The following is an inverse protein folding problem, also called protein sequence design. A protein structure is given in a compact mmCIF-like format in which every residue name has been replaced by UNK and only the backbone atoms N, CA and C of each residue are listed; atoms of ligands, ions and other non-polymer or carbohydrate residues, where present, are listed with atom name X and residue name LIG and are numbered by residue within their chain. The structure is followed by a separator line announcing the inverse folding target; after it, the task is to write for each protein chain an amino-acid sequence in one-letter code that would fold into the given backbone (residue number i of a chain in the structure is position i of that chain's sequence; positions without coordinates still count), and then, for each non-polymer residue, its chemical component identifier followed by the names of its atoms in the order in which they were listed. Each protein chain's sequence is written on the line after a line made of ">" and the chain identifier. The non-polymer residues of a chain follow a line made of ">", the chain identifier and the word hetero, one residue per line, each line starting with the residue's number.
data_IF_567860842802
#
_entry.id   IF_567860842802
#
_cell.length_a   1.000
_cell.length_b   1.000
_cell.length_c   1.000
_cell.angle_alpha   90.00
_cell.angle_beta   90.00
_cell.angle_gamma   90.00
#
_symmetry.space_group_name_H-M   'P 1'
#
loop_
_entity.id
_entity.type
_entity.pdbx_description
1 polymer ?
#
# COMPACT_ATOMS: atom_id res chain seq x y z
N UNK A 1 -20.08 -21.23 12.39
CA UNK A 1 -18.82 -20.51 12.88
C UNK A 1 -17.97 -21.91 12.28
N UNK A 2 -16.62 -20.69 12.03
CA UNK A 2 -15.46 -21.69 11.85
C UNK A 2 -14.75 -22.18 12.98
N UNK A 3 -13.76 -23.63 12.46
CA UNK A 3 -13.29 -24.69 13.52
C UNK A 3 -11.75 -23.15 14.03
N UNK A 4 -11.87 -22.99 15.55
CA UNK A 4 -10.84 -22.99 16.60
C UNK A 4 -9.70 -22.53 15.51
N UNK A 5 -9.21 -23.34 14.76
CA UNK A 5 -7.88 -23.61 14.46
C UNK A 5 -7.51 -22.60 13.35
N UNK A 6 -8.83 -22.07 12.08
CA UNK A 6 -9.16 -22.01 11.23
C UNK A 6 -9.05 -20.68 11.44
N UNK A 7 -9.99 -20.28 12.73
CA UNK A 7 -9.92 -18.92 12.56
C UNK A 7 -8.69 -18.13 13.35
N UNK A 8 -7.79 -19.25 14.45
CA UNK A 8 -6.34 -18.81 14.50
C UNK A 8 -5.33 -18.28 13.25
N UNK A 9 -5.63 -18.71 12.19
CA UNK A 9 -4.81 -19.15 10.91
C UNK A 9 -5.07 -17.91 10.51
N UNK A 10 -6.73 -17.14 10.20
CA UNK A 10 -7.11 -16.10 9.57
C UNK A 10 -6.03 -14.78 10.97
N UNK A 11 -6.35 -15.18 12.15
CA UNK A 11 -5.72 -13.88 12.91
C UNK A 11 -4.55 -14.12 12.73
N UNK A 12 -3.67 -14.60 12.26
CA UNK A 12 -2.53 -14.56 11.97
C UNK A 12 -2.23 -13.69 11.08
N UNK A 13 -2.89 -14.44 10.11
CA UNK A 13 -2.91 -13.34 8.61
C UNK A 13 -3.23 -12.10 8.64
N UNK A 14 -4.48 -11.80 9.54
CA UNK A 14 -4.78 -10.39 9.33
C UNK A 14 -3.56 -9.25 10.12
N UNK A 15 -3.08 -10.06 11.01
CA UNK A 15 -2.23 -9.42 11.91
C UNK A 15 -0.30 -9.65 11.41
N UNK A 16 -0.48 -10.23 10.32
CA UNK A 16 0.81 -10.49 9.29
C UNK A 16 0.50 -9.08 8.47
N UNK A 17 -0.77 -9.30 7.72
CA UNK A 17 -0.93 -8.01 6.64
C UNK A 17 -1.34 -6.88 6.59
N UNK A 18 -1.85 -6.47 7.98
CA UNK A 18 -2.18 -5.34 8.68
C UNK A 18 -1.85 -4.68 9.98
N UNK A 19 -0.73 -4.13 9.42
CA UNK A 19 0.78 -3.73 10.75
C UNK A 19 0.70 -2.29 10.37
N UNK A 20 1.45 -1.35 10.99
CA UNK A 20 1.82 0.01 11.04
C UNK A 20 3.05 0.10 10.01
N UNK A 21 2.80 1.58 9.40
CA UNK A 21 3.54 1.78 8.24
C UNK A 21 3.71 3.41 8.04
N UNK A 22 5.21 3.72 7.76
CA UNK A 22 5.27 5.17 7.68
C UNK A 22 6.30 5.13 6.40
N UNK A 23 5.51 5.86 5.89
CA UNK A 23 5.80 6.47 4.19
C UNK A 23 5.60 5.69 2.82
N UNK A 24 6.35 5.13 2.35
CA UNK A 24 6.70 3.98 1.23
C UNK A 24 7.93 3.51 1.54
N UNK A 25 7.79 2.31 1.52
CA UNK A 25 9.06 1.12 1.97
C UNK A 25 10.07 0.95 1.00
N UNK A 26 9.46 1.31 -0.44
CA UNK A 26 10.36 1.18 -1.69
C UNK A 26 11.32 2.35 -1.21
N UNK A 27 10.90 3.47 -1.27
CA UNK A 27 11.65 4.46 -1.39
C UNK A 27 13.41 4.66 -0.56
N UNK A 28 12.51 4.35 1.16
CA UNK A 28 13.73 3.73 2.05
C UNK A 28 14.50 2.76 1.86
N UNK A 29 13.77 1.82 1.09
CA UNK A 29 14.66 0.50 1.14
C UNK A 29 16.11 1.03 -0.20
N UNK A 30 15.93 1.31 -1.29
CA UNK A 30 16.61 2.04 -1.86
C UNK A 30 17.75 2.97 -0.89
N UNK A 31 17.07 3.72 0.34
CA UNK A 31 17.89 4.66 0.85
C UNK A 31 18.67 4.05 2.11
N UNK A 32 18.41 2.76 2.52
CA UNK A 32 18.90 1.33 2.89
C UNK A 32 20.31 0.95 2.10
N UNK A 33 19.79 0.24 0.84
CA UNK A 33 20.95 -0.16 0.07
C UNK A 33 22.12 0.70 0.20
N UNK A 34 21.85 2.12 -0.17
CA UNK A 34 22.86 3.49 -0.63
C UNK A 34 23.55 3.28 0.80
N UNK A 35 22.84 3.35 1.96
CA UNK A 35 23.52 3.27 3.33
C UNK A 35 24.44 2.13 3.56
N UNK A 36 23.90 0.80 3.33
CA UNK A 36 24.94 0.06 3.07
C UNK A 36 26.08 0.31 2.62
N UNK A 37 26.32 0.62 1.19
CA UNK A 37 27.15 0.97 0.02
C UNK A 37 28.46 2.17 0.73
N UNK A 38 27.72 3.21 1.29
CA UNK A 38 28.31 4.08 2.05
C UNK A 38 29.39 3.80 3.17
N UNK A 39 28.34 2.91 3.96
CA UNK A 39 28.94 2.04 5.09
C UNK A 39 30.50 1.53 4.92
N UNK A 40 30.28 0.84 3.71
CA UNK A 40 31.46 -0.25 3.40
C UNK A 40 32.44 0.59 2.89
N UNK A 41 32.20 1.60 2.39
CA UNK A 41 33.19 2.65 1.59
C UNK A 41 33.88 3.74 2.58
N UNK A 42 33.13 3.40 3.72
CA UNK A 42 33.95 4.24 5.11
C UNK A 42 33.73 5.53 4.35
N UNK A 43 32.57 5.96 4.23
CA UNK A 43 32.25 7.66 3.76
C UNK A 43 31.24 7.85 2.79
N UNK A 44 31.12 9.05 2.18
CA UNK A 44 30.33 9.52 1.88
C UNK A 44 30.89 9.21 0.07
N UNK A 45 29.87 8.40 -0.50
CA UNK A 45 30.26 8.18 -2.45
C UNK A 45 30.63 9.75 -3.37
N UNK A 46 30.96 9.31 -4.34
CA UNK A 46 31.44 10.34 -5.38
C UNK A 46 30.11 10.11 -6.35
N UNK A 47 29.93 9.12 -6.48
CA UNK A 47 29.31 8.46 -7.25
C UNK A 47 28.12 7.35 -6.75
N UNK A 48 27.26 7.66 -7.13
CA UNK A 48 25.99 6.17 -6.69
C UNK A 48 24.97 5.71 -8.31
N UNK A 49 24.78 4.92 -8.66
CA UNK A 49 24.52 4.09 -9.62
C UNK A 49 23.60 3.13 -9.08
N UNK A 50 22.15 3.43 -9.39
CA UNK A 50 20.93 2.59 -8.68
C UNK A 50 20.14 1.83 -10.22
N UNK A 51 20.02 0.45 -10.17
CA UNK A 51 19.26 -0.43 -11.14
C UNK A 51 18.35 -1.07 -10.37
N UNK A 52 16.93 -0.72 -10.63
CA UNK A 52 15.45 -0.89 -9.98
C UNK A 52 14.93 -2.28 -10.57
N UNK A 53 13.63 -2.85 -9.99
CA UNK A 53 12.90 -3.35 -10.55
C UNK A 53 11.83 -2.29 -10.89
N UNK A 54 10.54 -2.93 -12.09
CA UNK A 54 10.04 -1.76 -12.82
C UNK A 54 8.74 -1.60 -11.52
N UNK A 55 8.39 -2.59 -10.60
CA UNK A 55 7.28 -2.19 -9.10
C UNK A 55 8.60 -1.06 -8.44
N UNK A 56 9.60 -1.23 -7.98
CA UNK A 56 10.09 -0.87 -6.55
C UNK A 56 10.79 0.96 -7.55
N UNK A 57 10.89 1.04 -8.48
CA UNK A 57 10.94 2.16 -9.97
C UNK A 57 9.70 3.30 -9.98
N UNK A 58 8.32 2.17 -10.77
CA UNK A 58 7.06 2.52 -9.97
C UNK A 58 6.64 3.40 -8.95
N UNK A 59 6.99 2.99 -7.83
CA UNK A 59 6.87 2.93 -6.92
C UNK A 59 7.37 4.38 -5.73
N UNK A 60 8.50 4.41 -6.12
CA UNK A 60 9.34 5.28 -5.55
C UNK A 60 9.80 6.56 -6.56
N UNK A 61 9.26 6.93 -7.53
CA UNK A 61 9.43 7.80 -8.51
C UNK A 61 9.00 9.08 -8.22
N UNK A 62 7.53 9.19 -7.64
CA UNK A 62 6.86 10.28 -7.87
C UNK A 62 5.67 10.32 -6.15
N UNK A 63 7.24 9.68 -4.93
CA UNK A 63 6.38 9.71 -3.40
C UNK A 63 7.17 10.53 -2.56
N UNK A 64 6.44 11.41 -1.46
CA UNK A 64 7.10 12.07 -0.87
C UNK A 64 8.16 11.39 0.07
N UNK A 65 9.21 11.84 0.17
CA UNK A 65 10.42 11.15 0.93
C UNK A 65 10.11 11.73 2.70
N UNK A 66 9.63 10.87 3.62
CA UNK A 66 9.43 10.91 5.39
C UNK A 66 10.52 12.06 5.71
N UNK A 67 9.85 13.07 6.58
CA UNK A 67 11.33 14.12 6.60
C UNK A 67 11.75 14.86 6.03
N UNK A 68 11.72 14.73 4.82
CA UNK A 68 12.66 15.75 3.83
C UNK A 68 11.59 16.75 2.76
N UNK A 69 10.16 16.54 2.84
CA UNK A 69 9.42 17.47 1.97
C UNK A 69 9.96 17.67 0.97
N UNK A 70 10.67 16.73 0.03
CA UNK A 70 10.89 16.36 -1.47
C UNK A 70 10.75 15.26 -1.75
N UNK A 71 10.38 15.06 -2.99
CA UNK A 71 9.65 13.94 -3.97
C UNK A 71 10.86 12.81 -4.43
N UNK A 72 10.48 11.99 -4.49
CA UNK A 72 11.03 10.73 -5.67
C UNK A 72 12.66 10.15 -4.83
N UNK A 73 13.03 9.10 -6.06
CA UNK A 73 14.38 8.45 -5.84
C UNK A 73 15.60 9.59 -5.43
N UNK A 74 15.91 10.55 -6.42
CA UNK A 74 17.03 11.34 -6.12
C UNK A 74 16.82 11.79 -4.57
N UNK A 75 16.14 12.00 -3.90
CA UNK A 75 16.17 12.30 -3.18
C UNK A 75 16.61 11.28 -1.54
N UNK A 76 15.91 10.04 -1.69
CA UNK A 76 15.77 8.89 -0.88
C UNK A 76 17.50 8.11 -1.36
N UNK A 77 17.77 8.68 -1.97
CA UNK A 77 19.67 7.85 -2.84
C UNK A 77 20.31 9.16 -2.04
N UNK A 78 20.19 9.83 -1.95
CA UNK A 78 20.80 11.17 -1.67
C UNK A 78 20.85 11.32 -0.04
N UNK A 79 19.88 10.81 0.71
CA UNK A 79 19.95 10.92 1.78
C UNK A 79 20.19 9.63 2.77
N UNK A 80 20.06 8.81 2.06
CA UNK A 80 21.18 7.10 2.10
C UNK A 80 22.08 7.63 1.95
N UNK A 81 23.19 8.46 1.08
CA UNK A 81 24.19 8.15 1.00
C UNK A 81 25.07 9.72 2.45
N UNK A 82 24.16 10.36 2.61
CA UNK A 82 24.96 11.51 3.67
C UNK A 82 24.17 11.09 4.76
N UNK A 83 23.49 10.76 4.80
CA UNK A 83 22.61 10.58 7.09
C UNK A 83 22.23 9.32 6.69
N UNK A 84 21.76 7.94 6.14
CA UNK A 84 21.55 6.54 5.85
C UNK A 84 22.35 5.93 7.36
N UNK A 85 21.73 5.01 8.22
CA UNK A 85 22.15 4.56 9.12
C UNK A 85 21.47 2.88 8.82
N UNK A 86 22.28 2.02 8.45
CA UNK A 86 21.66 0.58 7.61
C UNK A 86 20.76 -0.51 8.97
N UNK A 87 21.92 -0.22 10.11
CA UNK A 87 21.07 -1.11 11.26
C UNK A 87 20.14 -0.15 11.76
N UNK A 88 19.12 0.91 10.90
CA UNK A 88 17.60 1.44 11.61
C UNK A 88 16.79 0.52 10.57
N UNK A 89 17.19 -0.20 9.36
CA UNK A 89 16.38 -0.82 8.59
C UNK A 89 15.49 -0.03 7.81
N UNK A 90 14.41 -0.06 7.53
CA UNK A 90 13.17 1.08 7.42
C UNK A 90 13.33 2.27 8.17
N UNK A 91 14.06 2.51 8.97
CA UNK A 91 14.27 3.74 9.76
C UNK A 91 15.37 4.34 9.43
N UNK A 92 15.83 3.93 8.03
CA UNK A 92 17.29 4.54 7.65
C UNK A 92 17.29 5.65 7.82
N UNK A 93 16.22 6.45 7.94
CA UNK A 93 16.30 8.22 7.51
C UNK A 93 16.51 8.79 8.80
N UNK A 94 15.74 8.56 9.91
CA UNK A 94 15.04 8.85 10.90
C UNK A 94 15.84 9.91 12.00
N UNK A 95 17.50 9.81 11.62
CA UNK A 95 18.29 10.58 12.37
C UNK A 95 18.55 12.02 11.25
N UNK A 96 17.64 12.16 10.34
CA UNK A 96 17.87 13.22 9.49
C UNK A 96 17.70 14.48 10.13
N UNK A 97 18.95 16.00 9.34
CA UNK A 97 18.35 16.66 10.06
C UNK A 97 19.00 17.96 8.67
N UNK A 98 17.92 19.21 9.33
CA UNK A 98 18.06 20.40 7.95
C UNK A 98 19.09 20.47 7.38
N UNK A 99 20.62 20.10 7.94
CA UNK A 99 21.73 20.62 7.60
C UNK A 99 22.20 19.31 6.63
N UNK A 100 21.43 18.28 7.18
CA UNK A 100 21.90 17.11 6.20
C UNK A 100 21.06 16.90 5.05
N UNK A 101 19.96 17.58 5.27
CA UNK A 101 18.83 17.93 3.52
C UNK A 101 19.99 18.62 2.74
N UNK A 102 20.24 19.86 3.51
CA UNK A 102 20.69 20.76 2.48
C UNK A 102 21.92 20.01 2.20
N UNK A 103 23.10 19.41 2.03
CA UNK A 103 24.02 18.19 1.68
C UNK A 103 23.35 17.03 0.72
N UNK A 104 22.34 16.35 1.26
CA UNK A 104 21.54 15.66 -0.12
C UNK A 104 20.76 16.82 -1.33
N UNK A 105 20.34 17.28 -0.83
CA UNK A 105 20.19 18.66 -2.25
C UNK A 105 21.41 18.75 -3.02
N UNK A 106 22.57 19.39 -2.31
CA UNK A 106 23.84 19.67 -2.95
C UNK A 106 24.68 17.97 -3.62
N UNK A 107 24.15 16.79 -3.43
CA UNK A 107 24.45 15.60 -3.94
C UNK A 107 24.07 15.81 -5.33
N UNK A 108 22.24 15.95 -4.76
CA UNK A 108 21.73 15.66 -6.71
C UNK A 108 21.96 16.58 -7.65
N UNK A 109 22.36 18.03 -7.01
CA UNK A 109 22.67 19.25 -7.80
C UNK A 109 23.97 18.90 -8.49
N UNK A 110 24.99 18.16 -7.87
CA UNK A 110 26.13 17.79 -8.18
C UNK A 110 26.32 16.43 -9.51
N UNK A 111 25.17 16.23 -9.70
CA UNK A 111 24.51 14.74 -10.59
C UNK A 111 25.64 14.04 -10.01
N UNK A 112 25.54 13.57 -9.05
CA UNK A 112 26.25 11.88 -8.42
C UNK A 112 25.43 10.99 -8.15
N UNK A 113 23.82 10.90 -8.74
CA UNK A 113 23.45 9.54 -8.94
C UNK A 113 22.63 9.36 -10.27
N UNK A 114 22.77 8.24 -10.58
CA UNK A 114 21.93 7.35 -11.80
C UNK A 114 21.08 6.12 -11.36
N UNK A 115 19.75 6.22 -11.78
CA UNK A 115 18.84 5.86 -11.79
C UNK A 115 18.32 4.67 -12.88
N UNK A 116 18.34 3.86 -12.85
CA UNK A 116 17.68 2.93 -14.52
C UNK A 116 16.99 1.96 -14.02
N UNK A 117 16.33 0.98 -15.11
CA UNK A 117 15.65 0.06 -14.60
C UNK A 117 16.74 -1.38 -14.81
N UNK A 118 16.31 -2.32 -14.33
CA UNK A 118 17.41 -3.46 -14.04
C UNK A 118 15.93 -3.99 -15.23
N UNK A 119 16.54 -4.76 -16.54
CA UNK A 119 16.14 -5.64 -17.78
C UNK A 119 16.62 -7.31 -17.17
N UNK A 120 15.34 -7.80 -17.38
CA UNK A 120 15.68 -9.19 -17.59
C UNK A 120 15.56 -9.98 -15.81
N UNK A 121 15.02 -9.31 -15.31
CA UNK A 121 15.17 -10.15 -13.47
C UNK A 121 13.78 -10.53 -13.88
N UNK A 122 13.41 -11.50 -13.27
CA UNK A 122 11.78 -11.97 -12.55
C UNK A 122 11.31 -11.57 -11.29
N UNK A 123 12.13 -10.86 -10.43
CA UNK A 123 12.04 -10.60 -8.97
C UNK A 123 11.42 -8.89 -9.16
N UNK A 124 10.00 -8.91 -8.51
CA UNK A 124 9.32 -7.80 -8.43
C UNK A 124 9.83 -6.94 -7.43
N UNK A 125 10.48 -7.08 -6.31
CA UNK A 125 11.19 -6.52 -5.30
C UNK A 125 12.39 -6.33 -5.83
N UNK A 126 13.31 -5.61 -6.35
CA UNK A 126 14.83 -6.01 -6.74
C UNK A 126 15.62 -4.18 -6.52
N UNK A 127 16.48 -4.47 -5.98
CA UNK A 127 17.09 -2.76 -5.68
C UNK A 127 19.31 -3.27 -5.99
N UNK A 128 19.59 -2.75 -6.47
CA UNK A 128 20.93 -2.78 -6.79
C UNK A 128 21.55 -1.58 -7.06
N UNK A 129 22.23 -1.36 -5.52
CA UNK A 129 23.20 -0.25 -6.10
C UNK A 129 24.88 -0.51 -5.84
N UNK A 130 25.20 0.40 -6.95
CA UNK A 130 27.02 0.88 -6.33
C UNK A 130 27.40 2.33 -6.72
N UNK A 131 28.23 1.71 -5.72
CA UNK A 131 28.48 3.37 -5.27
C UNK A 131 30.07 3.24 -5.45
N UNK A 132 31.05 4.53 -5.90
CA UNK A 132 31.92 4.76 -5.93
C UNK A 132 32.29 5.60 -4.50
N UNK A 133 33.42 5.57 -4.33
CA UNK A 133 34.47 6.62 -3.50
C UNK A 133 36.26 5.96 -3.62
N UNK A 134 36.67 7.50 -4.62
CA UNK A 134 38.08 7.46 -5.40
C UNK A 134 38.47 5.87 -6.30
N UNK A 135 39.00 5.43 -5.68
CA UNK A 135 39.38 3.80 -6.24
C UNK A 135 38.13 2.99 -5.59
N UNK A 136 38.15 3.04 -4.75
CA UNK A 136 37.10 2.10 -4.07
C UNK A 136 35.95 1.87 -4.48
N UNK A 137 34.88 0.54 -4.60
CA UNK A 137 33.59 0.63 -5.21
C UNK A 137 33.22 -0.56 -4.14
N UNK A 138 31.72 -0.35 -3.94
CA UNK A 138 30.77 -1.09 -2.91
C UNK A 138 29.09 -1.44 -3.69
N UNK A 139 28.94 -2.59 -3.27
CA UNK A 139 27.69 -2.99 -4.17
C UNK A 139 26.86 -4.06 -3.55
N UNK A 140 26.18 -3.37 -3.37
CA UNK A 140 24.77 -3.92 -2.26
C UNK A 140 23.48 -4.14 -3.47
N UNK A 141 22.39 -5.49 -3.15
CA UNK A 141 21.71 -5.88 -3.57
C UNK A 141 20.48 -6.19 -2.64
N UNK A 142 18.97 -6.06 -2.53
CA UNK A 142 18.07 -5.74 -1.23
C UNK A 142 17.43 -6.71 -2.60
N UNK A 143 16.91 -7.61 -2.44
CA UNK A 143 15.67 -8.72 -3.14
C UNK A 143 14.91 -9.22 -2.34
N UNK A 144 13.73 -9.61 -3.01
CA UNK A 144 12.11 -10.04 -2.34
C UNK A 144 11.53 -9.34 -0.75
N UNK A 145 12.33 -9.38 -0.26
CA UNK A 145 11.74 -8.36 1.21
C UNK A 145 12.55 -7.09 0.75
N UNK A 146 11.95 -5.89 1.45
CA UNK A 146 12.64 -4.81 1.54
C UNK A 146 13.99 -4.15 2.53
N UNK A 147 14.20 -5.38 3.26
CA UNK A 147 15.35 -5.20 4.06
C UNK A 147 16.26 -6.51 4.01
N UNK A 148 15.98 -7.33 3.07
CA UNK A 148 16.67 -8.26 2.71
C UNK A 148 17.55 -8.36 2.03
N UNK A 149 19.22 -8.08 2.22
CA UNK A 149 20.30 -8.13 1.90
C UNK A 149 20.32 -9.37 0.63
N UNK A 150 20.72 -9.88 -0.63
CA UNK A 150 21.48 -10.95 -0.59
C UNK A 150 22.48 -10.49 -1.78
N UNK A 151 23.29 -9.76 -1.64
CA UNK A 151 24.52 -9.53 -2.10
C UNK A 151 25.23 -8.43 -1.54
N UNK A 152 26.41 -8.60 -1.01
CA UNK A 152 27.12 -7.28 -0.68
C UNK A 152 28.90 -7.46 -0.84
N UNK A 153 29.26 -6.93 -1.77
CA UNK A 153 30.74 -6.26 -2.06
C UNK A 153 31.67 -5.54 -1.51
N UNK A 154 32.91 -5.49 -1.67
CA UNK A 154 33.92 -4.12 -1.91
C UNK A 154 34.49 -4.31 -2.41
N UNK A 155 35.00 -3.67 -3.55
CA UNK A 155 35.77 -3.85 -4.62
C UNK A 155 35.94 -5.19 -5.33
N UNK A 156 36.67 -6.36 -5.23
CA UNK A 156 36.87 -7.77 -5.62
C UNK A 156 36.19 -8.66 -4.33
N UNK A 157 35.98 -8.44 -2.94
CA UNK A 157 35.82 -9.08 -2.02
C UNK A 157 34.36 -8.53 -1.21
N UNK A 158 33.45 -10.17 -1.52
CA UNK A 158 31.80 -10.23 -1.46
C UNK A 158 32.16 -11.09 -0.11
N UNK A 159 31.13 -10.26 1.04
CA UNK A 159 30.97 -10.48 1.97
C UNK A 159 29.57 -11.24 2.08
N UNK A 160 28.78 -10.95 1.25
CA UNK A 160 27.60 -11.63 1.20
C UNK A 160 27.14 -12.15 -0.25
N UNK A 161 26.81 -13.77 -0.24
CA UNK A 161 26.45 -14.16 -1.39
C UNK A 161 25.60 -14.89 -1.43
N UNK A 162 24.12 -14.86 -1.20
CA UNK A 162 22.76 -15.75 -0.89
C UNK A 162 22.83 -16.29 -2.22
N UNK A 163 23.18 -17.26 -2.41
CA UNK A 163 23.04 -17.79 -3.97
C UNK A 163 20.97 -18.44 -3.76
N UNK A 164 20.74 -18.51 -2.78
CA UNK A 164 18.99 -18.85 -2.33
C UNK A 164 18.37 -18.18 -3.42
N UNK A 165 18.26 -18.27 -4.08
CA UNK A 165 17.05 -17.66 -5.19
C UNK A 165 15.84 -18.72 -4.41
N UNK A 166 15.31 -18.81 -3.44
CA UNK A 166 14.26 -19.55 -2.89
C UNK A 166 13.29 -19.24 -3.34
N UNK A 167 12.48 -19.66 -4.59
CA UNK A 167 11.20 -19.62 -5.37
C UNK A 167 10.15 -19.70 -4.27
N UNK A 168 10.15 -19.71 -2.72
CA UNK A 168 9.74 -20.02 -1.88
C UNK A 168 9.02 -18.33 -1.11
N UNK A 169 8.84 -17.43 -2.17
CA UNK A 169 8.01 -16.33 -1.31
C UNK A 169 6.37 -16.41 -1.89
N UNK A 170 6.53 -17.33 -2.87
CA UNK A 170 5.22 -17.96 -3.13
C UNK A 170 4.45 -19.39 -2.25
N UNK A 171 5.18 -20.13 -2.13
CA UNK A 171 5.31 -20.88 -1.21
C UNK A 171 5.05 -21.16 0.28
N UNK A 172 5.29 -20.36 0.96
CA UNK A 172 5.29 -20.20 2.43
C UNK A 172 3.91 -19.27 2.98
N UNK A 173 3.04 -18.90 2.16
CA UNK A 173 1.82 -18.06 2.79
C UNK A 173 0.58 -19.78 2.40
N UNK A 174 1.15 -20.51 3.53
CA UNK A 174 0.50 -21.65 4.28
C UNK A 174 -1.04 -21.57 3.77
N UNK A 175 -1.32 -22.89 2.72
CA UNK A 175 -2.79 -23.38 2.65
C UNK A 175 -4.01 -23.03 3.31
N UNK A 176 -4.16 -21.23 3.56
CA UNK A 176 -5.27 -20.95 4.00
C UNK A 176 -5.87 -20.35 2.63
N UNK A 177 -7.12 -20.95 2.41
CA UNK A 177 -7.69 -21.12 1.61
C UNK A 177 -9.20 -19.70 1.26
N UNK A 178 -8.97 -18.62 1.60
CA UNK A 178 -10.27 -18.16 1.99
C UNK A 178 -10.97 -18.13 0.56
N UNK A 179 -12.28 -17.82 0.94
CA UNK A 179 -13.28 -17.70 0.12
C UNK A 179 -14.70 -16.09 0.52
N UNK A 180 -15.21 -16.06 -0.35
CA UNK A 180 -16.15 -14.96 0.21
C UNK A 180 -17.06 -15.52 1.29
N UNK A 181 -17.83 -17.04 1.37
CA UNK A 181 -18.69 -17.19 2.32
C UNK A 181 -17.48 -17.23 3.68
N UNK A 182 -16.13 -18.06 3.77
CA UNK A 182 -15.46 -17.88 4.86
C UNK A 182 -14.94 -16.34 5.79
N UNK A 183 -15.14 -15.43 4.66
CA UNK A 183 -14.51 -13.99 5.38
C UNK A 183 -15.92 -13.85 5.83
N UNK A 184 -16.54 -13.55 5.53
CA UNK A 184 -18.29 -13.26 6.01
C UNK A 184 -18.63 -13.93 7.07
N UNK A 185 -18.47 -15.27 7.56
CA UNK A 185 -18.69 -16.35 8.52
C UNK A 185 -17.55 -15.78 9.51
N UNK A 186 -16.00 -15.88 9.05
CA UNK A 186 -15.79 -15.20 9.75
C UNK A 186 -15.82 -14.04 10.95
N UNK A 187 -15.79 -13.11 10.29
CA UNK A 187 -16.23 -11.41 10.47
C UNK A 187 -17.09 -11.60 11.24
N UNK A 188 -18.21 -12.09 10.98
CA UNK A 188 -19.59 -12.00 11.54
C UNK A 188 -20.05 -13.11 13.02
N UNK A 189 -19.14 -14.34 13.04
CA UNK A 189 -19.47 -15.21 14.36
C UNK A 189 -18.08 -15.13 15.28
N UNK A 190 -17.05 -14.85 14.95
CA UNK A 190 -15.88 -15.08 15.41
C UNK A 190 -16.61 -14.01 17.03
N UNK A 191 -15.58 -14.63 18.17
CA UNK A 191 -15.40 -14.10 19.32
C UNK A 191 -15.48 -12.94 19.10
N UNK A 192 -15.98 -11.92 20.04
CA UNK A 192 -15.22 -10.32 19.91
C UNK A 192 -14.21 -10.08 20.22
N UNK A 193 -13.54 -10.81 21.30
CA UNK A 193 -12.39 -10.41 21.91
C UNK A 193 -11.14 -11.03 20.97
N UNK A 194 -11.46 -12.06 20.05
CA UNK A 194 -10.49 -12.38 19.25
C UNK A 194 -10.31 -11.42 18.64
N UNK A 195 -10.87 -10.26 18.11
CA UNK A 195 -11.22 -9.39 16.85
C UNK A 195 -10.61 -8.37 17.22
N UNK A 196 -10.43 -7.67 18.78
CA UNK A 196 -10.78 -6.12 19.45
C UNK A 196 -9.14 -5.60 18.69
N UNK A 197 -7.97 -6.62 18.83
CA UNK A 197 -6.90 -5.76 17.97
C UNK A 197 -7.01 -5.10 16.58
N UNK A 198 -8.22 -5.67 15.85
CA UNK A 198 -8.28 -4.25 14.08
C UNK A 198 -8.65 -3.08 14.91
N UNK A 199 -9.26 -2.49 16.32
CA UNK A 199 -9.25 -1.32 16.30
C UNK A 199 -8.14 -0.41 16.79
N UNK A 200 -6.56 -0.61 16.18
CA UNK A 200 -5.70 -0.07 16.90
C UNK A 200 -5.17 0.06 15.00
N UNK A 201 -6.46 0.18 14.39
CA UNK A 201 -5.98 0.49 13.10
C UNK A 201 -6.82 1.63 12.49
N UNK A 202 -7.97 1.54 13.50
CA UNK A 202 -9.02 3.04 13.85
C UNK A 202 -8.22 4.06 14.81
N UNK A 203 -7.53 4.14 15.54
CA UNK A 203 -6.44 4.54 16.26
C UNK A 203 -5.66 5.16 15.41
N UNK A 204 -4.31 4.72 14.56
CA UNK A 204 -3.56 5.05 13.94
C UNK A 204 -3.62 6.05 12.94
N UNK A 205 -5.11 5.77 11.91
CA UNK A 205 -5.46 6.18 10.81
C UNK A 205 -6.27 7.42 10.68
N UNK A 206 -7.09 7.23 11.82
CA UNK A 206 -7.58 8.65 12.31
C UNK A 206 -6.42 9.69 12.58
N UNK A 207 -5.39 9.45 13.66
CA UNK A 207 -4.41 10.50 13.94
C UNK A 207 -3.97 10.66 12.52
N UNK A 208 -3.58 10.13 11.74
CA UNK A 208 -3.30 10.12 10.44
C UNK A 208 -3.64 11.58 9.61
N UNK A 209 -5.58 10.87 9.86
CA UNK A 209 -6.35 12.32 9.15
C UNK A 209 -6.32 13.36 9.66
N UNK A 210 -6.49 13.31 11.00
CA UNK A 210 -6.47 14.54 12.12
C UNK A 210 -5.63 15.37 11.90
N UNK A 211 -4.06 14.82 11.86
CA UNK A 211 -2.67 15.32 11.58
C UNK A 211 -3.06 16.13 9.83
N UNK A 212 -3.07 15.38 8.98
CA UNK A 212 -3.28 16.02 8.00
C UNK A 212 -4.26 16.86 7.52
N UNK A 213 -4.96 17.31 8.60
CA UNK A 213 -6.02 18.35 8.52
C UNK A 213 -5.88 19.49 9.37
N UNK A 214 -4.60 19.29 10.22
CA UNK A 214 -3.80 20.58 10.46
C UNK A 214 -3.07 21.55 9.39
N UNK A 215 -2.90 20.84 8.47
CA UNK A 215 -2.35 21.71 7.34
C UNK A 215 -2.47 21.21 6.16
N UNK A 216 -1.65 21.39 4.84
CA UNK A 216 -2.27 21.23 3.58
C UNK A 216 -0.57 19.82 3.05
N UNK A 217 -1.25 18.67 2.67
CA UNK A 217 -0.65 17.97 2.20
C UNK A 217 -1.15 17.30 1.26
N UNK A 218 0.20 16.69 -0.09
CA UNK A 218 -0.23 16.61 -1.53
C UNK A 218 -1.22 17.36 -2.15
N UNK A 219 -2.49 16.90 -2.40
CA UNK A 219 -3.14 17.69 -3.72
C UNK A 219 -4.23 18.25 -2.61
N UNK A 220 -4.47 18.19 -1.44
CA UNK A 220 -5.66 18.86 -0.16
C UNK A 220 -6.48 18.67 -0.80
N UNK A 221 -7.22 17.06 -0.80
CA UNK A 221 -8.43 17.14 -1.19
C UNK A 221 -9.37 16.50 -0.68
N UNK A 222 -9.16 16.46 0.96
CA UNK A 222 -9.76 16.76 1.83
C UNK A 222 -10.44 18.20 2.04
N UNK A 223 -9.39 19.19 2.11
CA UNK A 223 -9.87 20.69 2.02
C UNK A 223 -10.77 21.01 0.32
N UNK A 224 -10.96 20.33 -0.41
CA UNK A 224 -11.44 20.29 -1.69
C UNK A 224 -13.04 19.71 -1.17
N UNK A 225 -12.78 18.50 -0.71
CA UNK A 225 -14.30 18.05 -0.61
C UNK A 225 -14.88 18.49 0.90
N UNK A 226 -14.10 19.29 1.47
CA UNK A 226 -14.88 20.40 2.68
C UNK A 226 -15.81 21.87 2.41
N UNK A 227 -15.08 21.61 1.02
CA UNK A 227 -16.19 23.26 1.02
C UNK A 227 -17.39 23.83 0.08
N UNK A 228 -17.75 22.72 0.69
CA UNK A 228 -19.04 22.84 0.70
C UNK A 228 -19.86 22.34 -1.00
N UNK A 229 -19.80 22.36 -1.64
CA UNK A 229 -20.55 21.88 -2.84
C UNK A 229 -20.94 20.44 -2.48
N UNK A 230 -20.37 19.36 -1.71
CA UNK A 230 -20.88 18.26 -1.58
C UNK A 230 -21.81 18.16 0.09
N UNK A 231 -21.92 19.35 0.42
CA UNK A 231 -22.57 19.02 2.03
C UNK A 231 -21.50 18.68 2.60
N UNK A 232 -22.16 18.98 4.08
CA UNK A 232 -21.57 18.65 5.53
C UNK A 232 -22.55 17.12 5.78
N UNK A 233 -21.89 15.90 5.36
CA UNK A 233 -22.67 14.77 5.86
C UNK A 233 -21.90 13.80 5.93
N UNK A 234 -22.32 12.64 6.12
CA UNK A 234 -21.52 10.98 6.64
C UNK A 234 -21.12 11.03 5.56
N UNK A 235 -21.23 10.88 3.90
CA UNK A 235 -20.62 10.69 2.82
C UNK A 235 -19.32 11.83 2.34
N UNK A 236 -19.49 13.14 2.69
CA UNK A 236 -17.90 13.91 1.98
C UNK A 236 -17.25 13.88 3.77
N UNK A 237 -17.51 13.35 4.61
CA UNK A 237 -16.88 13.32 5.79
C UNK A 237 -16.06 11.61 5.42
N UNK A 238 -16.81 10.79 5.01
CA UNK A 238 -16.03 9.26 4.78
C UNK A 238 -14.61 9.25 3.52
N UNK A 239 -15.09 10.51 2.59
CA UNK A 239 -14.03 10.50 1.47
C UNK A 239 -12.91 11.75 2.19
N UNK A 240 -13.32 12.82 3.43
CA UNK A 240 -12.85 13.62 3.28
C UNK A 240 -11.47 13.25 4.53
N UNK A 241 -12.06 12.30 5.72
CA UNK A 241 -11.08 11.87 6.21
C UNK A 241 -9.87 11.07 5.66
N UNK A 242 -10.58 9.84 5.06
CA UNK A 242 -9.54 9.13 3.64
C UNK A 242 -8.59 9.28 3.20
N UNK A 243 -9.13 10.89 2.42
CA UNK A 243 -8.49 11.45 1.20
C UNK A 243 -7.15 11.84 2.25
N UNK A 244 -7.29 12.60 3.91
CA UNK A 244 -6.41 13.14 4.43
C UNK A 244 -5.89 13.00 4.85
N UNK A 245 -5.69 11.21 4.94
CA UNK A 245 -5.22 10.30 5.55
C UNK A 245 -4.06 9.76 4.42
N UNK A 246 -4.41 9.67 3.52
CA UNK A 246 -3.49 9.32 2.00
C UNK A 246 -2.62 10.59 1.83
N UNK A 247 -3.72 12.01 1.96
CA UNK A 247 -2.35 12.79 0.98
C UNK A 247 -1.25 13.52 2.19
N UNK A 248 -1.30 13.23 3.62
CA UNK A 248 -0.24 13.34 4.96
C UNK A 248 0.90 12.54 4.32
N UNK A 249 0.54 10.69 3.87
CA UNK A 249 1.34 10.05 3.60
C UNK A 249 2.19 10.09 2.37
N UNK A 250 1.30 10.13 1.22
CA UNK A 250 1.79 9.94 0.36
C UNK A 250 3.13 11.74 0.07
N UNK A 251 2.61 12.53 0.43
CA UNK A 251 3.48 13.54 1.26
C UNK A 251 4.81 13.51 1.34
N UNK A 252 4.80 12.22 1.90
CA UNK A 252 6.19 12.18 3.41
C UNK A 252 5.71 12.79 4.79
N UNK A 253 4.57 12.61 5.23
CA UNK A 253 4.52 13.29 6.14
C UNK A 253 4.71 12.05 7.11
N UNK A 254 5.18 12.53 8.53
CA UNK A 254 6.19 11.01 9.45
C UNK A 254 5.25 10.94 10.45
N UNK A 255 4.10 10.73 9.86
CA UNK A 255 2.97 9.77 10.53
C UNK A 255 2.97 8.60 10.14
N UNK A 256 2.43 7.62 11.17
CA UNK A 256 2.21 6.08 10.70
C UNK A 256 0.70 5.94 10.25
N UNK A 257 0.68 5.15 9.34
CA UNK A 257 -0.62 4.61 8.87
C UNK A 257 -0.62 3.15 9.38
N UNK A 258 -1.85 2.68 9.49
CA UNK A 258 -2.13 0.83 9.27
C UNK A 258 -2.41 0.57 7.73
N UNK A 259 -1.76 -0.57 7.50
CA UNK A 259 -1.50 -1.17 6.33
C UNK A 259 -2.56 -1.93 5.73
N UNK A 260 -2.57 -2.18 4.78
CA UNK A 260 -3.61 -3.60 4.60
C UNK A 260 -2.56 -4.43 3.39
N UNK A 261 -2.24 -5.40 3.13
CA UNK A 261 -1.37 -5.89 2.20
C UNK A 261 -0.23 -5.64 1.45
N UNK A 262 1.07 -5.07 2.81
CA UNK A 262 1.82 -4.29 2.24
C UNK A 262 1.40 -2.41 1.64
N UNK A 263 0.21 -2.68 1.97
CA UNK A 263 -0.03 -0.72 1.44
C UNK A 263 -0.82 0.13 2.17
N UNK A 264 0.12 1.04 2.70
CA UNK A 264 -0.40 2.07 3.52
C UNK A 264 -1.87 2.84 3.01
N UNK A 265 -2.21 3.04 1.90
CA UNK A 265 -3.47 3.86 1.64
C UNK A 265 -4.23 2.72 1.34
N UNK A 266 -4.00 0.94 0.98
CA UNK A 266 -5.09 -0.10 1.28
C UNK A 266 -5.65 -0.27 2.49
N UNK A 267 -4.77 0.20 3.87
CA UNK A 267 -5.16 0.20 5.09
C UNK A 267 -5.85 1.25 5.12
N UNK A 268 -5.61 2.44 4.99
CA UNK A 268 -6.45 3.83 5.49
C UNK A 268 -7.96 3.57 4.67
N UNK A 269 -8.09 2.71 3.49
CA UNK A 269 -9.29 3.35 3.00
C UNK A 269 -10.07 1.94 3.50
N UNK A 270 -9.49 1.07 3.78
CA UNK A 270 -10.06 -0.40 4.57
C UNK A 270 -10.47 0.00 6.01
N UNK A 271 -10.09 1.17 6.20
CA UNK A 271 -10.82 1.49 7.73
C UNK A 271 -11.45 2.73 8.08
N UNK A 272 -10.68 3.89 7.29
CA UNK A 272 -11.33 5.27 7.47
C UNK A 272 -13.13 5.41 7.12
N UNK A 273 -14.05 5.01 5.90
CA UNK A 273 -14.96 5.00 5.70
C UNK A 273 -15.54 4.45 6.70
N UNK A 274 -15.08 3.15 6.76
CA UNK A 274 -15.82 1.87 7.80
C UNK A 274 -16.06 2.41 9.19
N UNK A 275 -15.21 3.17 9.71
CA UNK A 275 -15.36 4.26 11.24
C UNK A 275 -15.87 5.00 11.01
N UNK A 276 -15.27 6.03 10.05
CA UNK A 276 -16.58 7.16 10.27
C UNK A 276 -18.13 7.33 10.00
N UNK A 277 -18.50 6.11 8.63
CA UNK A 277 -20.27 5.85 9.00
C UNK A 277 -20.41 5.73 10.61
N UNK A 278 -19.25 3.86 11.10
CA UNK A 278 -20.34 3.87 12.56
C UNK A 278 -20.10 4.84 12.95
N UNK A 279 -19.43 5.66 13.45
CA UNK A 279 -19.82 6.49 14.58
C UNK A 279 -20.66 7.44 14.53
N UNK A 280 -20.86 7.86 13.12
CA UNK A 280 -21.85 9.00 12.71
C UNK A 280 -23.27 8.47 12.48
N UNK A 281 -23.36 6.94 12.90
CA UNK A 281 -24.25 6.74 12.59
C UNK A 281 -24.86 5.77 13.64
N UNK A 282 -24.05 6.27 14.62
CA UNK A 282 -24.58 5.99 15.81
C UNK A 282 -23.92 4.67 16.28
N UNK A 283 -23.07 3.30 15.32
CA UNK A 283 -23.17 1.98 15.43
C UNK A 283 -22.17 1.61 16.62
N UNK A 284 -22.89 0.50 17.44
CA UNK A 284 -22.01 -0.12 18.22
C UNK A 284 -20.49 -0.80 18.39
N UNK A 285 -19.81 -0.19 18.72
CA UNK A 285 -18.41 -1.25 19.14
C UNK A 285 -18.53 -2.29 18.57
N UNK A 286 -18.88 -3.26 18.82
CA UNK A 286 -19.25 -4.68 18.00
C UNK A 286 -19.59 -4.46 16.53
N UNK A 287 -20.94 -4.03 15.84
CA UNK A 287 -20.69 -3.49 14.93
C UNK A 287 -19.55 -3.05 14.38
N UNK A 288 -18.54 -1.74 14.47
CA UNK A 288 -17.82 -1.60 14.28
C UNK A 288 -16.68 -2.48 14.13
N UNK A 289 -15.74 -3.35 15.06
CA UNK A 289 -15.15 -4.73 14.96
C UNK A 289 -15.18 -5.60 14.04
N UNK A 290 -16.92 -5.92 13.63
CA UNK A 290 -17.73 -6.98 12.88
C UNK A 290 -17.22 -6.17 11.26
N UNK A 291 -17.23 -5.27 11.33
CA UNK A 291 -17.39 -4.38 9.90
C UNK A 291 -16.07 -4.02 9.44
N UNK A 292 -15.19 -3.53 10.37
CA UNK A 292 -13.59 -3.34 10.13
C UNK A 292 -12.71 -4.65 10.13
N UNK A 293 -13.09 -5.93 10.26
CA UNK A 293 -12.73 -7.21 10.07
C UNK A 293 -13.06 -7.59 9.16
N UNK A 294 -14.42 -7.51 8.37
CA UNK A 294 -15.24 -8.12 7.12
C UNK A 294 -14.47 -7.09 5.91
N UNK A 295 -13.87 -5.73 6.35
CA UNK A 295 -13.53 -4.80 5.34
C UNK A 295 -11.89 -5.10 4.83
N UNK A 296 -11.02 -5.51 6.07
CA UNK A 296 -9.70 -5.90 5.71
C UNK A 296 -9.21 -6.84 5.50
N UNK A 297 -10.46 -8.35 5.90
CA UNK A 297 -10.16 -9.29 5.51
C UNK A 297 -11.04 -9.79 4.21
N UNK A 298 -11.59 -9.24 3.60
CA UNK A 298 -12.19 -9.04 2.10
C UNK A 298 -11.01 -8.66 1.60
N UNK A 299 -9.97 -7.15 1.87
CA UNK A 299 -8.94 -6.53 0.90
C UNK A 299 -8.18 -7.77 0.98
N UNK A 300 -8.02 -8.34 1.36
CA UNK A 300 -6.72 -9.41 2.07
C UNK A 300 -7.36 -10.75 1.44
N UNK A 301 -8.30 -10.88 0.70
CA UNK A 301 -8.69 -12.42 0.22
C UNK A 301 -8.59 -11.75 -1.17
N UNK A 302 -9.06 -10.86 -2.02
CA UNK A 302 -8.69 -10.32 -3.00
C UNK A 302 -7.39 -10.27 -3.59
N UNK A 303 -6.50 -9.29 -3.00
CA UNK A 303 -5.19 -9.62 -2.72
C UNK A 303 -4.67 -10.98 -2.92
N UNK A 304 -4.83 -11.74 -2.20
CA UNK A 304 -4.16 -12.95 -2.01
C UNK A 304 -4.37 -13.45 -3.70
N UNK A 305 -5.35 -13.55 -4.56
CA UNK A 305 -5.31 -14.09 -5.95
C UNK A 305 -4.92 -12.90 -6.61
N UNK A 306 -4.50 -11.33 -6.52
CA UNK A 306 -4.09 -10.72 -7.25
C UNK A 306 -2.48 -10.38 -7.19
N UNK A 307 -2.16 -10.66 -6.23
CA UNK A 307 -0.58 -10.31 -5.65
C UNK A 307 -0.73 -9.12 -5.30
N UNK A 308 0.95 -8.74 -4.80
CA UNK A 308 1.07 -7.64 -3.90
C UNK A 308 1.36 -6.55 -5.25
N UNK A 309 2.09 -7.11 -6.24
CA UNK A 309 2.00 -5.71 -7.38
C UNK A 309 1.08 -6.24 -8.69
N UNK A 310 0.70 -5.57 -9.08
CA UNK A 310 0.01 -5.40 -10.29
C UNK A 310 -0.45 -4.11 -10.90
N UNK A 311 -0.07 -4.09 -12.23
CA UNK A 311 -0.95 -2.90 -12.43
C UNK A 311 -2.66 -2.32 -12.65
N UNK A 312 -3.04 -2.81 -11.45
CA UNK A 312 -4.60 -2.60 -10.84
C UNK A 312 -4.56 -1.89 -9.49
N UNK A 313 -5.04 -0.72 -9.50
CA UNK A 313 -5.37 0.05 -8.32
C UNK A 313 -5.63 -0.63 -6.97
N UNK A 314 -4.51 -0.94 -6.21
CA UNK A 314 -5.10 -1.44 -4.85
C UNK A 314 -6.16 -0.72 -3.87
N UNK A 315 -6.40 0.73 -4.41
CA UNK A 315 -7.63 1.57 -3.85
C UNK A 315 -9.02 0.42 -4.29
N UNK A 316 -8.81 0.22 -5.40
CA UNK A 316 -10.17 -0.40 -5.88
C UNK A 316 -10.44 -1.76 -4.82
N UNK A 317 -9.61 -2.72 -4.81
CA UNK A 317 -9.87 -3.76 -4.05
C UNK A 317 -9.68 -2.94 -2.42
N UNK A 318 -9.35 -2.43 -1.84
CA UNK A 318 -9.37 -1.85 -0.68
C UNK A 318 -11.12 -1.16 -0.05
N UNK A 319 -11.26 -0.52 -1.30
CA UNK A 319 -12.46 0.15 -0.97
C UNK A 319 -14.39 -1.09 -1.50
N UNK A 320 -13.13 -1.72 -2.46
CA UNK A 320 -14.56 -3.23 -2.12
C UNK A 320 -14.69 -3.89 -0.53
N UNK A 321 -13.29 -3.71 -0.35
CA UNK A 321 -13.58 -3.91 1.19
C UNK A 321 -14.46 -3.24 2.26
N UNK A 322 -14.21 -2.13 1.79
CA UNK A 322 -14.99 -0.93 2.65
C UNK A 322 -16.59 -1.07 2.59
N UNK A 323 -16.87 -1.56 1.32
CA UNK A 323 -18.23 -1.39 0.62
C UNK A 323 -18.83 -2.54 1.27
N UNK A 324 -18.04 -3.47 1.61
CA UNK A 324 -18.78 -4.66 2.72
C UNK A 324 -18.84 -4.31 4.24
N UNK A 325 -17.95 -3.48 4.64
CA UNK A 325 -18.43 -3.31 6.15
C UNK A 325 -19.53 -2.34 6.12
N UNK A 326 -19.27 -1.18 5.12
CA UNK A 326 -20.31 -0.33 5.38
C UNK A 326 -21.90 -1.03 4.84
N UNK A 327 -21.85 -1.93 3.73
CA UNK A 327 -22.89 -2.34 3.78
C UNK A 327 -23.49 -3.61 5.00
N UNK A 328 -22.33 -3.77 5.42
CA UNK A 328 -23.15 -4.57 6.89
C UNK A 328 -23.67 -3.80 8.01
N UNK A 329 -22.94 -2.28 8.10
CA UNK A 329 -23.25 -1.28 8.93
C UNK A 329 -24.18 -0.60 9.03
N UNK A 330 -24.92 -0.83 7.51
CA UNK A 330 -26.04 -0.45 6.46
C UNK A 330 -27.31 -1.87 7.15
N UNK A 331 -26.87 -2.68 8.17
CA UNK A 331 -27.68 -3.97 8.46
C UNK A 331 -28.01 -4.73 7.12
N UNK A 332 -27.04 -5.09 5.81
CA UNK A 332 -27.10 -5.90 4.90
C UNK A 332 -26.56 -7.39 5.73
N UNK A 333 -27.47 -8.13 4.73
CA UNK A 333 -27.65 -9.68 4.36
C UNK A 333 -25.76 -10.00 4.23
N UNK A 334 -25.57 -11.16 3.88
CA UNK A 334 -24.47 -11.73 3.43
C UNK A 334 -24.63 -11.67 1.70
N UNK A 335 -25.86 -11.96 0.94
CA UNK A 335 -26.26 -11.69 -0.05
C UNK A 335 -26.08 -10.18 -0.64
N UNK A 336 -26.68 -9.09 0.41
CA UNK A 336 -26.05 -7.94 -0.12
C UNK A 336 -24.81 -7.13 -0.33
N UNK A 337 -24.17 -8.35 0.92
CA UNK A 337 -22.16 -7.89 0.95
C UNK A 337 -21.98 -8.32 -0.63
N UNK A 338 -22.46 -9.49 -1.08
CA UNK A 338 -22.08 -10.16 -1.99
C UNK A 338 -22.55 -9.05 -3.66
N UNK A 339 -23.35 -8.05 -3.46
CA UNK A 339 -24.13 -7.89 -4.38
C UNK A 339 -23.51 -6.25 -4.42
N UNK A 340 -22.65 -5.80 -2.95
CA UNK A 340 -21.73 -4.47 -3.09
C UNK A 340 -20.49 -5.10 -3.57
N UNK A 341 -19.98 -5.86 -3.67
CA UNK A 341 -18.81 -6.47 -3.92
C UNK A 341 -19.12 -6.65 -6.06
N UNK A 342 -19.92 -7.16 -6.28
CA UNK A 342 -20.07 -7.61 -7.82
C UNK A 342 -20.29 -5.70 -7.96
N UNK A 343 -21.25 -4.42 -7.67
CA UNK A 343 -21.40 -3.66 -7.76
C UNK A 343 -20.13 -3.01 -8.16
N UNK A 344 -19.14 -2.60 -6.79
CA UNK A 344 -17.83 -2.70 -7.01
C UNK A 344 -16.73 -2.99 -8.15
N UNK A 345 -16.67 -4.10 -8.29
CA UNK A 345 -16.08 -4.74 -9.22
C UNK A 345 -16.43 -4.26 -10.73
N UNK A 346 -18.03 -4.04 -11.07
CA UNK A 346 -18.51 -4.08 -12.17
C UNK A 346 -18.46 -2.31 -12.40
N UNK A 347 -17.95 -1.48 -11.88
CA UNK A 347 -18.23 0.26 -11.59
C UNK A 347 -16.48 0.24 -11.97
N UNK A 348 -15.56 -0.14 -11.06
CA UNK A 348 -14.12 0.59 -11.15
C UNK A 348 -12.95 -0.27 -11.33
N UNK A 349 -13.20 -1.20 -11.83
CA UNK A 349 -12.06 -2.30 -12.12
C UNK A 349 -11.09 -1.47 -12.63
N UNK A 350 -11.22 -1.04 -13.92
CA UNK A 350 -10.40 -0.04 -15.04
C UNK A 350 -9.33 0.85 -13.66
N UNK A 351 -9.20 1.09 -12.57
CA UNK A 351 -8.84 2.16 -12.19
C UNK A 351 -6.79 1.69 -12.02
N UNK A 352 -5.93 2.49 -13.02
CA UNK A 352 -4.78 1.63 -12.54
C UNK A 352 -3.98 2.05 -11.58
N UNK A 353 -2.64 1.69 -11.53
CA UNK A 353 -1.42 1.66 -10.45
C UNK A 353 -0.22 2.15 -11.40
N UNK A 354 -0.62 3.48 -11.32
CA UNK A 354 1.13 4.20 -11.70
C UNK A 354 1.82 4.85 -10.73
N UNK A 355 1.90 3.97 -9.48
CA UNK A 355 3.30 4.10 -8.28
C UNK A 355 2.48 5.20 -7.15
N UNK A 356 2.97 4.92 -6.23
CA UNK A 356 2.80 6.13 -5.22
C UNK A 356 3.11 7.57 -5.31
N UNK A 357 2.32 8.25 -5.27
CA UNK A 357 2.55 9.68 -5.37
C UNK A 357 1.23 10.41 -4.79
N UNK A 358 0.98 11.67 -4.74
CA UNK A 358 -0.11 12.97 -3.94
C UNK A 358 -1.24 12.22 -4.49
N UNK A 359 -1.42 12.05 -5.85
CA UNK A 359 -2.61 11.99 -6.69
C UNK A 359 -3.40 10.68 -6.24
N UNK A 360 -2.61 9.95 -5.49
CA UNK A 360 -3.24 8.51 -4.63
C UNK A 360 -4.99 8.92 -3.81
N UNK A 361 -4.36 10.20 -3.41
CA UNK A 361 -5.40 10.67 -2.34
C UNK A 361 -6.70 10.96 -3.57
N UNK A 362 -7.15 10.96 -4.86
CA UNK A 362 -8.14 10.93 -5.59
C UNK A 362 -8.62 9.88 -5.72
N UNK A 363 -7.60 8.99 -6.15
CA UNK A 363 -7.92 7.44 -6.19
C UNK A 363 -8.95 7.08 -5.03
N UNK A 364 -8.36 6.51 -3.92
CA UNK A 364 -8.84 6.70 -2.56
C UNK A 364 -10.18 7.33 -2.60
N UNK A 365 -10.16 8.69 -2.58
CA UNK A 365 -11.39 9.12 -2.32
C UNK A 365 -12.80 8.99 -3.57
N UNK A 366 -12.28 8.46 -5.08
CA UNK A 366 -12.92 7.96 -5.24
C UNK A 366 -13.42 6.68 -5.33
N UNK A 367 -13.27 5.56 -5.08
CA UNK A 367 -12.84 4.22 -4.18
C UNK A 367 -13.60 4.27 -3.32
N UNK A 368 -13.52 5.47 -2.15
CA UNK A 368 -14.40 5.31 -1.01
C UNK A 368 -16.00 5.89 -1.49
N UNK A 369 -16.06 6.43 -2.52
CA UNK A 369 -17.40 7.32 -2.96
C UNK A 369 -17.80 5.99 -4.13
N UNK A 370 -17.20 5.53 -4.73
CA UNK A 370 -17.90 4.18 -5.31
C UNK A 370 -18.43 3.02 -4.70
N UNK A 371 -17.45 2.97 -3.23
CA UNK A 371 -17.99 2.10 -2.22
C UNK A 371 -19.63 2.50 -1.51
N UNK A 372 -19.16 3.36 -1.02
CA UNK A 372 -21.21 3.89 -0.58
C UNK A 372 -22.35 3.96 -1.46
N UNK A 373 -22.00 4.10 -3.04
CA UNK A 373 -22.73 3.79 -3.62
C UNK A 373 -23.50 2.59 -4.06
N UNK A 374 -22.02 1.69 -3.91
CA UNK A 374 -22.28 0.11 -4.71
C UNK A 374 -22.80 -0.63 -3.33
N UNK A 375 -22.58 0.42 -1.54
CA UNK A 375 -23.81 -0.29 -0.89
C UNK A 375 -25.03 0.06 -0.68
N UNK A 376 -25.59 1.08 -1.16
CA UNK A 376 -26.81 1.63 -1.12
C UNK A 376 -27.36 0.72 -2.43
N UNK A 377 -27.16 0.57 -3.28
CA UNK A 377 -27.60 0.02 -4.44
C UNK A 377 -27.76 -1.66 -3.89
N UNK A 378 -26.62 -2.45 -3.19
CA UNK A 378 -27.21 -3.65 -2.68
C UNK A 378 -28.21 -3.86 -1.30
N UNK A 379 -28.11 -2.99 -0.76
CA UNK A 379 -29.23 -2.54 0.49
C UNK A 379 -30.34 -2.17 -0.39
N UNK A 380 -30.63 -2.22 -1.50
CA UNK A 380 -32.04 -2.06 -2.45
C UNK A 380 -32.23 -3.42 -3.16
N UNK A 381 -30.94 -4.27 -3.17
CA UNK A 381 -31.40 -5.61 -4.25
C UNK A 381 -30.70 -5.49 -5.18
N UNK A 382 -30.04 -3.85 -5.97
CA UNK A 382 -29.58 -3.69 -7.12
C UNK A 382 -28.27 -4.18 -7.32
N UNK A 383 -27.69 -5.24 -8.16
CA UNK A 383 -26.69 -5.43 -8.73
C UNK A 383 -26.50 -6.00 -10.07
N UNK A 384 -25.05 -5.43 -10.18
CA UNK A 384 -24.87 -6.03 -11.68
C UNK A 384 -24.67 -7.27 -12.12
N UNK A 385 -25.57 -7.89 -13.09
CA UNK A 385 -25.65 -9.51 -13.02
C UNK A 385 -24.85 -9.84 -14.21
N UNK A 386 -24.88 -11.25 -14.22
CA UNK A 386 -23.62 -11.68 -15.07
C UNK A 386 -23.84 -12.10 -15.82
N UNK A 387 -24.65 -11.01 -17.10
CA UNK A 387 -24.48 -10.68 -18.33
C UNK A 387 -23.64 -9.62 -18.59
N UNK A 388 -23.22 -8.45 -17.66
CA UNK A 388 -22.69 -7.31 -17.12
C UNK A 388 -21.10 -7.62 -17.50
N UNK A 389 -20.27 -7.55 -18.21
CA UNK A 389 -19.27 -7.80 -18.36
C UNK A 389 -18.06 -8.70 -17.69
N UNK A 390 -17.33 -8.42 -16.65
CA UNK A 390 -17.06 -9.48 -15.89
C UNK A 390 -17.46 -10.03 -14.31
N UNK A 391 -18.90 -9.62 -14.42
CA UNK A 391 -19.64 -9.92 -13.14
C UNK A 391 -19.78 -11.75 -13.61
N UNK A 392 -19.82 -12.46 -12.45
CA UNK A 392 -20.23 -13.61 -12.71
C UNK A 392 -21.76 -13.72 -11.48
N UNK A 393 -22.47 -15.15 -11.39
CA UNK A 393 -23.44 -15.19 -10.54
C UNK A 393 -22.55 -15.72 -9.32
N UNK A 394 -21.54 -16.20 -9.16
CA UNK A 394 -21.01 -16.25 -7.69
C UNK A 394 -20.10 -14.90 -7.74
N UNK A 395 -20.12 -14.68 -6.53
CA UNK A 395 -19.21 -13.81 -6.11
C UNK A 395 -17.18 -13.63 -5.83
N UNK A 396 -17.33 -14.88 -5.74
CA UNK A 396 -16.25 -15.79 -5.82
C UNK A 396 -15.32 -15.69 -7.49
N UNK A 397 -16.58 -16.11 -8.42
CA UNK A 397 -15.66 -16.03 -9.41
C UNK A 397 -15.71 -14.38 -9.93
N UNK A 398 -16.45 -13.74 -9.59
CA UNK A 398 -16.56 -12.47 -10.09
C UNK A 398 -15.48 -11.81 -9.73
N UNK A 399 -14.54 -11.65 -8.06
CA UNK A 399 -13.42 -11.65 -7.58
C UNK A 399 -12.01 -12.42 -8.65
N UNK A 400 -12.69 -13.91 -9.18
CA UNK A 400 -12.00 -14.60 -10.17
C UNK A 400 -11.25 -13.65 -11.30
N UNK A 401 -12.63 -13.13 -12.01
CA UNK A 401 -12.14 -12.22 -13.07
C UNK A 401 -11.69 -11.65 -12.53
N UNK A 402 -11.59 -10.14 -11.64
CA UNK A 402 -10.74 -8.61 -11.26
C UNK A 402 -9.38 -9.10 -11.21
N UNK A 403 -9.16 -10.57 -10.33
CA UNK A 403 -7.86 -10.75 -9.88
C UNK A 403 -6.89 -11.55 -11.44
N UNK A 404 -7.76 -12.26 -12.30
CA UNK A 404 -6.93 -12.33 -13.51
C UNK A 404 -6.78 -11.11 -14.14
N UNK A 405 -7.58 -10.19 -14.48
CA UNK A 405 -7.26 -9.21 -15.19
C UNK A 405 -6.29 -8.38 -14.78
N UNK A 406 -6.27 -8.36 -13.23
CA UNK A 406 -5.11 -7.03 -12.96
C UNK A 406 -4.02 -8.04 -12.80
N UNK A 407 -3.55 -8.90 -12.46
CA UNK A 407 -2.75 -10.17 -12.58
C UNK A 407 -1.83 -10.81 -13.87
N UNK A 408 -2.43 -11.04 -14.92
CA UNK A 408 -2.31 -11.54 -16.02
C UNK A 408 -2.35 -10.20 -17.09
N UNK A 409 -4.00 -9.68 -17.46
CA UNK A 409 -4.23 -8.77 -18.31
C UNK A 409 -3.65 -7.37 -18.29
N UNK A 410 -3.06 -7.13 -17.21
CA UNK A 410 -2.45 -5.75 -16.87
C UNK A 410 -0.93 -5.85 -16.92
N UNK A 411 -0.44 -6.32 -17.45
CA UNK A 411 1.31 -7.09 -17.32
C UNK A 411 1.76 -5.72 -18.44
N UNK A 412 1.01 -6.29 -19.52
CA UNK A 412 1.37 -4.73 -20.42
C UNK A 412 1.23 -3.86 -20.22
N UNK A 413 -0.37 -3.10 -19.55
CA UNK A 413 -0.67 -2.16 -18.94
C UNK A 413 0.62 -1.57 -17.68
N UNK A 414 1.23 -2.25 -16.98
CA UNK A 414 2.32 -2.30 -16.58
C UNK A 414 3.49 -1.75 -17.36
N UNK A 415 4.04 -1.96 -17.65
CA UNK A 415 4.94 -1.94 -18.96
C UNK A 415 4.76 -0.74 -19.57
N UNK A 416 3.58 -0.44 -20.58
CA UNK A 416 3.55 0.92 -20.73
C UNK A 416 3.85 1.81 -19.35
N UNK A 417 2.66 1.94 -18.66
CA UNK A 417 2.96 2.59 -18.01
C UNK A 417 4.53 3.63 -17.06
N UNK A 418 5.21 2.20 -16.83
CA UNK A 418 6.69 2.78 -16.66
C UNK A 418 7.07 3.24 -17.69
N UNK A 419 7.19 2.45 -19.07
CA UNK A 419 7.59 3.64 -20.02
C UNK A 419 7.07 4.84 -20.14
N UNK A 420 6.08 5.12 -20.26
CA UNK A 420 5.71 7.01 -19.95
C UNK A 420 6.38 7.24 -19.06
N UNK A 421 6.38 6.70 -17.43
CA UNK A 421 6.92 7.13 -16.58
C UNK A 421 8.57 7.79 -16.71
N UNK A 422 9.31 6.83 -17.23
CA UNK A 422 10.61 7.10 -17.49
C UNK A 422 10.84 8.07 -18.54
N UNK A 423 10.36 8.41 -19.72
CA UNK A 423 10.37 9.22 -20.89
C UNK A 423 10.07 10.42 -20.35
N UNK A 424 10.06 10.42 -19.37
CA UNK A 424 9.63 12.19 -18.59
C UNK A 424 10.56 13.70 -18.32
#
# INVERSE_FOLDING_TARGET
>A
MLALEYRTKIIELIKLEVIPAIGCTEPISVALAVAKTREMLGGIPDFVEVLLSANVLKNAMGVGIPGTGMYGLPIAIAMGAIAGKPDYGLEVLRDMTPGLLEQGKLFIQDKKLKVSLKENIAEKLYIEVVSIRGNDQAKAIISGEHTRFVYLAKNDEVTLSSRELNTADEAEKGDLHLSFDKVCEFACTTPLDELRFILESVEVNKAAAAESLKGTYGHGVAQTLSGGLMGNNVYTHMLSYTAAACDARMAGAMIPVMSNSGSGNQGITATLPVSVFAEETGKSEEELIRALTLSHLMTIYIKQSLGRLSGLCGAVVAATGSSCGITYLMGGSREQIGFAIKNMIGNITGMICDGAKPSCALKVSNGVSTATLSAMMAMENKVVTAVEGIAAEEVDKTIENLTKIGRFGMLETDRMILEIMTSK
#
